data_IF_857458653498
#
_entry.id   IF_857458653498
#
_cell.length_a   1.000
_cell.length_b   1.000
_cell.length_c   1.000
_cell.angle_alpha   90.00
_cell.angle_beta   90.00
_cell.angle_gamma   90.00
#
_symmetry.space_group_name_H-M   'P 1'
#
loop_
_entity.id
_entity.type
_entity.pdbx_description
1 polymer ?
#
# COMPACT_ATOMS: atom_id res chain seq x y z
N UNK A 1 3.28 -21.58 1.26
CA UNK A 1 4.02 -21.98 1.76
C UNK A 1 4.60 -23.28 0.73
N UNK A 2 3.93 -23.91 0.18
CA UNK A 2 4.17 -24.50 -0.94
C UNK A 2 5.11 -24.03 -1.95
N UNK A 3 4.49 -22.72 -2.79
CA UNK A 3 5.18 -22.39 -3.42
C UNK A 3 6.60 -21.80 -2.80
N UNK A 4 6.85 -21.25 -2.11
CA UNK A 4 8.29 -21.06 -1.81
C UNK A 4 9.37 -21.61 -1.64
N UNK A 5 8.38 -22.89 -1.18
CA UNK A 5 9.39 -24.52 -1.13
C UNK A 5 9.99 -24.63 -3.50
N UNK A 6 8.29 -24.55 -3.42
CA UNK A 6 8.74 -24.74 -4.93
C UNK A 6 9.91 -23.91 -5.56
N UNK A 7 9.84 -22.31 -5.73
CA UNK A 7 10.83 -21.26 -5.82
C UNK A 7 12.05 -22.13 -5.08
N UNK A 8 12.57 -22.57 -3.96
CA UNK A 8 13.76 -22.59 -3.90
C UNK A 8 14.17 -24.07 -4.38
N UNK A 9 13.13 -24.78 -4.45
CA UNK A 9 13.61 -26.73 -5.09
C UNK A 9 14.12 -26.59 -6.82
N UNK A 10 13.52 -25.28 -7.32
CA UNK A 10 13.42 -24.73 -8.85
C UNK A 10 14.86 -24.29 -9.39
N UNK A 11 15.27 -23.50 -8.19
CA UNK A 11 16.47 -22.83 -7.63
C UNK A 11 17.78 -23.91 -7.71
N UNK A 12 17.33 -24.59 -6.38
CA UNK A 12 18.32 -25.83 -6.07
C UNK A 12 18.48 -26.61 -7.76
N UNK A 13 17.43 -27.04 -8.45
CA UNK A 13 17.39 -27.60 -10.23
C UNK A 13 18.59 -27.10 -10.56
N UNK A 14 18.35 -25.84 -10.96
CA UNK A 14 19.22 -24.70 -12.15
C UNK A 14 20.49 -25.09 -11.60
N UNK A 15 20.77 -24.49 -10.29
CA UNK A 15 21.83 -24.43 -9.65
C UNK A 15 22.75 -25.94 -9.92
N UNK A 16 22.04 -26.99 -10.21
CA UNK A 16 23.03 -28.40 -10.45
C UNK A 16 23.06 -28.26 -12.20
N UNK A 17 21.85 -28.54 -12.72
CA UNK A 17 22.01 -28.74 -13.86
C UNK A 17 22.91 -27.55 -14.86
N UNK A 18 22.70 -25.61 -14.17
CA UNK A 18 22.60 -24.92 -15.17
C UNK A 18 22.19 -24.80 -16.47
N UNK A 19 21.13 -25.24 -16.96
CA UNK A 19 20.44 -25.06 -18.08
C UNK A 19 19.56 -23.55 -17.81
N UNK A 20 19.16 -23.10 -19.07
CA UNK A 20 18.41 -22.59 -19.43
C UNK A 20 17.08 -22.28 -19.36
N UNK A 21 16.30 -23.36 -19.79
CA UNK A 21 15.25 -23.68 -19.27
C UNK A 21 15.14 -23.66 -17.69
N UNK A 22 15.59 -24.45 -16.82
CA UNK A 22 15.65 -24.46 -15.12
C UNK A 22 15.56 -23.31 -15.11
N UNK A 23 16.78 -22.61 -15.50
CA UNK A 23 16.18 -21.22 -15.03
C UNK A 23 15.05 -20.34 -15.19
N UNK A 24 14.53 -20.77 -16.16
CA UNK A 24 13.68 -19.98 -17.01
C UNK A 24 12.03 -20.53 -16.16
N UNK A 25 12.11 -21.69 -15.75
CA UNK A 25 11.26 -22.19 -14.76
C UNK A 25 11.08 -21.27 -13.18
N UNK A 26 12.70 -21.37 -12.58
CA UNK A 26 12.28 -20.53 -11.78
C UNK A 26 11.87 -19.05 -12.14
N UNK A 27 12.47 -18.52 -12.79
CA UNK A 27 12.28 -17.58 -13.19
C UNK A 27 10.50 -16.90 -13.15
N UNK A 28 9.51 -17.76 -13.82
CA UNK A 28 8.08 -17.94 -13.97
C UNK A 28 7.60 -17.84 -12.66
N UNK A 29 7.89 -18.90 -11.73
CA UNK A 29 7.60 -19.09 -10.61
C UNK A 29 8.38 -18.31 -9.45
N UNK A 30 8.80 -17.61 -9.67
CA UNK A 30 9.34 -16.63 -8.86
C UNK A 30 8.01 -15.31 -9.33
N UNK A 31 8.46 -15.03 -10.14
CA UNK A 31 7.94 -13.67 -10.77
C UNK A 31 5.86 -14.00 -10.16
N UNK A 32 5.18 -15.39 -10.40
CA UNK A 32 4.43 -15.47 -9.71
C UNK A 32 4.01 -15.49 -8.48
N UNK A 33 4.83 -16.19 -7.61
CA UNK A 33 5.01 -15.93 -6.55
C UNK A 33 5.12 -14.10 -5.26
N UNK A 34 5.77 -13.84 -6.61
CA UNK A 34 5.64 -12.14 -6.13
C UNK A 34 4.27 -11.41 -6.28
N UNK A 35 3.85 -11.38 -7.47
CA UNK A 35 2.80 -11.10 -7.78
C UNK A 35 1.49 -11.60 -6.31
N UNK A 36 1.79 -12.62 -6.77
CA UNK A 36 0.54 -13.51 -5.39
C UNK A 36 0.63 -12.48 -3.70
N UNK A 37 2.56 -12.54 -3.57
CA UNK A 37 2.88 -11.79 -2.17
C UNK A 37 2.35 -10.34 -2.55
N UNK A 38 2.57 -9.41 -3.17
CA UNK A 38 1.63 -8.41 -3.76
C UNK A 38 -0.25 -8.19 -3.64
N UNK A 39 -0.73 -9.30 -4.20
CA UNK A 39 -1.90 -9.16 -4.33
C UNK A 39 -2.57 -9.53 -2.86
N UNK A 40 -2.20 -10.68 -2.28
CA UNK A 40 -2.12 -10.58 -0.81
C UNK A 40 -1.98 -9.49 0.16
N UNK A 41 -1.04 -8.58 -0.14
CA UNK A 41 -0.82 -7.62 0.97
C UNK A 41 -1.72 -6.40 0.86
N UNK A 42 -1.90 -6.46 -0.89
CA UNK A 42 -3.18 -5.50 -1.03
C UNK A 42 -4.58 -5.62 -0.79
N UNK A 43 -5.03 -7.11 -1.02
CA UNK A 43 -6.36 -7.37 -0.35
C UNK A 43 -6.09 -7.48 1.06
N UNK A 44 -4.87 -7.56 1.90
CA UNK A 44 -4.85 -7.37 3.52
C UNK A 44 -4.90 -5.97 3.97
N UNK A 45 -4.46 -5.22 3.22
CA UNK A 45 -4.22 -3.47 3.29
C UNK A 45 -5.82 -3.45 3.21
N UNK A 46 -6.34 -3.31 1.95
CA UNK A 46 -7.63 -3.29 1.61
C UNK A 46 -8.91 -3.92 2.92
N UNK A 47 -8.71 -4.93 3.27
CA UNK A 47 -9.96 -5.08 3.88
C UNK A 47 -9.33 -5.24 5.92
N UNK A 48 -8.35 -4.45 5.49
CA UNK A 48 -7.65 -4.18 7.06
C UNK A 48 -8.46 -3.61 8.24
N UNK A 49 -9.53 -2.43 7.74
CA UNK A 49 -10.49 -2.28 7.95
C UNK A 49 -11.87 -2.60 8.08
N UNK A 50 -12.08 -3.59 7.75
CA UNK A 50 -13.36 -4.49 7.61
C UNK A 50 -12.89 -5.98 8.89
N UNK A 51 -11.81 -5.70 9.29
CA UNK A 51 -10.76 -7.52 10.23
C UNK A 51 -11.32 -6.99 11.75
N UNK A 52 -10.86 -6.22 12.33
CA UNK A 52 -10.71 -5.51 13.87
C UNK A 52 -9.63 -4.16 14.06
N UNK A 53 -10.05 -3.31 15.09
CA UNK A 53 -9.48 -2.54 15.48
C UNK A 53 -7.83 -3.02 16.06
N UNK A 54 -7.89 -4.38 16.55
CA UNK A 54 -6.71 -4.78 17.00
C UNK A 54 -5.56 -5.08 16.03
N UNK A 55 -6.23 -5.44 14.96
CA UNK A 55 -5.31 -5.77 13.84
C UNK A 55 -5.02 -4.40 12.65
N UNK A 56 -5.92 -3.56 12.84
CA UNK A 56 -5.57 -2.34 12.32
C UNK A 56 -4.45 -1.21 13.45
N UNK A 57 -4.80 -1.44 14.91
CA UNK A 57 -3.08 -0.80 15.22
C UNK A 57 -2.56 -1.95 15.40
N UNK A 58 -2.27 -2.73 14.89
CA UNK A 58 -1.13 -4.01 15.05
C UNK A 58 -0.16 -3.44 13.86
N UNK A 59 -1.24 -3.68 12.97
CA UNK A 59 -0.45 -2.93 10.86
C UNK A 59 0.09 -1.50 11.23
N UNK A 60 -0.64 -0.59 12.17
CA UNK A 60 -0.21 1.09 12.21
C UNK A 60 1.12 0.81 13.22
N UNK A 61 1.31 -0.21 14.46
CA UNK A 61 2.61 -0.14 15.38
C UNK A 61 3.50 -0.65 14.24
N UNK A 62 2.80 -1.88 13.64
CA UNK A 62 4.46 -2.38 12.46
C UNK A 62 4.98 -1.41 11.50
N UNK A 63 4.40 -0.29 10.64
CA UNK A 63 4.44 -0.08 9.88
C UNK A 63 5.08 1.07 10.60
N UNK A 64 4.91 1.82 11.36
CA UNK A 64 5.74 2.72 12.37
C UNK A 64 7.42 2.22 12.57
N UNK A 65 7.38 0.72 12.83
CA UNK A 65 8.47 -0.12 13.10
C UNK A 65 9.23 -0.55 11.92
N UNK A 66 8.62 -0.06 10.97
CA UNK A 66 9.17 -0.68 9.82
C UNK A 66 10.60 0.23 9.09
N UNK A 67 11.50 -0.16 8.81
CA UNK A 67 12.78 0.51 8.85
C UNK A 67 12.23 1.61 7.15
N UNK A 68 10.92 2.03 7.10
CA UNK A 68 10.62 2.93 6.46
C UNK A 68 11.13 4.09 6.94
N UNK A 69 12.66 4.63 7.30
CA UNK A 69 12.77 5.78 7.76
C UNK A 69 12.61 7.56 7.06
N UNK A 70 11.92 7.09 5.62
CA UNK A 70 11.54 8.21 4.86
C UNK A 70 10.36 8.52 4.44
N UNK A 71 9.37 8.84 4.83
CA UNK A 71 8.03 9.32 4.69
C UNK A 71 8.42 10.99 3.79
N UNK A 72 7.93 10.85 2.20
CA UNK A 72 7.78 11.73 1.34
C UNK A 72 6.60 12.28 1.74
N UNK A 73 6.38 13.75 2.10
CA UNK A 73 5.08 13.98 1.74
C UNK A 73 5.35 15.64 1.45
N UNK A 74 4.21 15.72 0.56
CA UNK A 74 4.34 17.16 -0.40
C UNK A 74 3.47 18.06 0.26
N UNK A 75 3.79 19.16 0.83
CA UNK A 75 3.29 20.01 1.43
C UNK A 75 2.16 21.00 0.39
N UNK A 76 0.99 20.83 0.06
CA UNK A 76 0.24 21.45 -0.76
C UNK A 76 -0.45 22.52 -0.71
N UNK A 77 0.75 23.91 0.29
CA UNK A 77 0.58 25.17 0.35
C UNK A 77 1.99 25.35 -0.69
N UNK A 78 2.96 24.85 -0.37
CA UNK A 78 4.14 25.45 -1.14
C UNK A 78 4.66 24.61 -2.34
N UNK A 79 3.88 22.67 -2.44
CA UNK A 79 4.54 21.80 -3.25
C UNK A 79 5.33 21.38 -2.55
N UNK A 80 6.43 21.45 -2.04
CA UNK A 80 7.74 21.27 -1.54
C UNK A 80 7.57 19.97 -1.07
N UNK A 81 8.40 18.84 -1.60
CA UNK A 81 8.10 17.47 -0.57
C UNK A 81 9.05 17.47 0.53
N UNK A 82 8.85 16.85 1.37
CA UNK A 82 9.55 17.09 2.70
C UNK A 82 9.71 15.47 2.73
N UNK A 83 11.30 15.68 2.59
CA UNK A 83 11.50 14.09 3.19
C UNK A 83 11.81 13.88 4.57
N UNK A 84 12.25 15.02 5.22
CA UNK A 84 12.84 14.96 6.63
C UNK A 84 11.73 14.78 8.01
N UNK A 85 11.76 14.04 8.66
CA UNK A 85 10.75 13.37 9.78
C UNK A 85 10.24 14.23 10.84
N UNK A 86 10.88 15.97 10.85
CA UNK A 86 9.98 17.17 11.47
C UNK A 86 9.14 18.07 10.36
N UNK A 87 9.70 18.05 9.39
CA UNK A 87 8.68 18.86 8.05
C UNK A 87 7.80 17.59 7.96
N UNK A 88 7.51 16.55 7.68
CA UNK A 88 6.93 15.91 7.52
C UNK A 88 5.48 15.17 8.48
N UNK A 89 6.03 15.53 10.09
CA UNK A 89 5.74 15.72 11.13
C UNK A 89 4.21 16.97 11.30
N UNK A 90 5.15 18.04 10.91
CA UNK A 90 4.23 19.38 10.73
C UNK A 90 3.58 18.95 10.06
N UNK A 91 3.46 18.93 8.53
CA UNK A 91 2.76 18.60 7.31
C UNK A 91 1.39 18.04 7.44
N UNK A 92 1.61 16.70 8.10
CA UNK A 92 0.64 15.88 8.74
C UNK A 92 -0.11 16.36 9.78
N UNK A 93 0.37 17.17 10.94
CA UNK A 93 -0.27 17.74 11.85
C UNK A 93 -1.05 19.12 11.38
N UNK A 94 -0.94 19.80 10.38
CA UNK A 94 -2.12 20.75 10.00
C UNK A 94 -2.42 20.26 9.13
N UNK A 95 -2.48 19.13 8.44
CA UNK A 95 -3.44 18.51 7.48
C UNK A 95 -4.93 18.06 8.80
N UNK A 96 -4.12 17.05 9.58
CA UNK A 96 -5.08 16.71 10.74
C UNK A 96 -5.88 17.51 11.34
N UNK A 97 -5.26 18.73 11.83
CA UNK A 97 -5.49 20.29 12.60
C UNK A 97 -6.90 20.35 11.57
N UNK A 98 -6.78 20.61 10.39
CA UNK A 98 -7.76 21.19 9.30
C UNK A 98 -8.87 19.72 8.88
N UNK A 99 -8.83 18.76 9.49
CA UNK A 99 -9.51 17.71 9.26
C UNK A 99 -10.53 17.46 10.18
N UNK A 100 -10.01 17.49 11.27
CA UNK A 100 -10.29 16.83 12.45
C UNK A 100 -10.51 17.62 14.11
N UNK A 101 -10.41 19.34 13.65
CA UNK A 101 -10.26 20.27 15.01
C UNK A 101 -10.61 21.41 14.30
N UNK A 102 -11.17 21.18 13.21
CA UNK A 102 -12.53 22.72 12.50
C UNK A 102 -13.38 21.92 13.09
N UNK A 103 -14.41 22.25 13.68
CA UNK A 103 -15.75 21.52 14.61
C UNK A 103 -16.86 22.89 13.83
N UNK A 104 -16.20 23.45 12.90
CA UNK A 104 -16.93 24.55 11.96
C UNK A 104 -17.94 23.82 11.00
N UNK A 105 -18.95 23.65 10.98
CA UNK A 105 -20.07 22.61 10.44
C UNK A 105 -20.37 23.22 9.05
N UNK A 106 -19.34 23.53 8.18
CA UNK A 106 -19.32 23.59 6.66
C UNK A 106 -18.89 22.68 5.63
N UNK A 107 -17.72 22.10 6.06
CA UNK A 107 -16.93 21.06 5.11
C UNK A 107 -17.40 19.35 4.75
N UNK A 108 -18.88 19.06 5.24
CA UNK A 108 -19.60 17.92 5.05
C UNK A 108 -19.71 18.03 3.63
N UNK A 109 -20.19 18.92 3.22
CA UNK A 109 -20.74 19.32 1.55
C UNK A 109 -19.99 18.85 0.51
N UNK A 110 -18.82 19.31 0.71
CA UNK A 110 -17.98 20.04 -0.37
C UNK A 110 -17.43 17.73 -0.60
N UNK A 111 -17.18 17.07 0.34
CA UNK A 111 -16.50 15.80 0.11
C UNK A 111 -18.08 14.87 -0.17
N UNK A 112 -19.28 15.23 -0.03
CA UNK A 112 -20.24 14.97 -0.59
C UNK A 112 -20.85 14.83 -1.82
N UNK A 113 -20.01 15.93 -2.46
CA UNK A 113 -20.74 16.93 -3.48
C UNK A 113 -19.60 15.94 -4.76
N UNK A 114 -17.65 15.90 -4.01
CA UNK A 114 -16.47 14.95 -5.00
C UNK A 114 -17.35 13.55 -4.47
N UNK A 115 -17.22 12.95 -3.96
CA UNK A 115 -17.88 11.73 -4.57
C UNK A 115 -19.27 11.56 -4.63
N UNK A 116 -20.50 12.40 -5.10
CA UNK A 116 -21.14 12.08 -5.76
C UNK A 116 -20.90 11.98 -7.29
N UNK A 117 -19.73 13.49 -7.62
CA UNK A 117 -19.32 13.06 -9.04
C UNK A 117 -18.24 12.79 -9.48
N UNK A 118 -17.52 11.76 -8.51
CA UNK A 118 -16.61 10.13 -8.81
C UNK A 118 -17.60 8.90 -9.15
N UNK A 119 -18.74 9.06 -8.61
CA UNK A 119 -19.39 7.62 -8.87
C UNK A 119 -20.08 8.24 -9.80
N UNK A 120 -20.43 9.53 -10.32
CA UNK A 120 -21.33 9.71 -11.60
C UNK A 120 -20.36 9.38 -13.30
N UNK A 121 -18.87 9.76 -12.52
CA UNK A 121 -17.88 9.73 -13.84
C UNK A 121 -17.21 8.26 -13.96
N UNK A 122 -17.33 6.90 -13.26
CA UNK A 122 -17.47 5.20 -13.83
C UNK A 122 -18.27 5.41 -15.20
N UNK A 123 -17.77 5.16 -16.07
CA UNK A 123 -18.25 4.36 -17.42
C UNK A 123 -19.17 3.00 -16.32
N UNK A 124 -19.74 2.62 -16.93
CA UNK A 124 -20.29 1.08 -17.15
C UNK A 124 -19.91 -0.10 -17.74
N UNK A 125 -18.49 -0.17 -17.23
CA UNK A 125 -18.02 -1.70 -17.57
C UNK A 125 -18.05 -2.77 -17.30
N UNK A 126 -19.17 -3.43 -17.52
CA UNK A 126 -18.95 -4.85 -17.59
C UNK A 126 -20.53 -5.14 -18.31
N UNK A 127 -20.22 -6.22 -18.61
CA UNK A 127 -21.06 -6.94 -20.45
C UNK A 127 -22.77 -6.60 -20.53
#
# INVERSE_FOLDING_TARGET
MKDIRKKRNLWDIFKRSKILGDYQAYQRQNNSLKCQLIQSKTEYEENLLNQSAKQFFKNVKRSLNSTFSTLALTNPVNLETATDPQKVACIFADEFKKMFTDEGGGHYQHWLTTLDQNMKLRPSYYP
#
